data_IF_841528427365
#
_entry.id   IF_841528427365
#
_cell.length_a   1.000
_cell.length_b   1.000
_cell.length_c   1.000
_cell.angle_alpha   90.00
_cell.angle_beta   90.00
_cell.angle_gamma   90.00
#
_symmetry.space_group_name_H-M   'P 1'
#
loop_
_entity.id
_entity.type
_entity.pdbx_description
1 polymer ?
#
# COMPACT_ATOMS: atom_id res chain seq x y z
N UNK A 1 -23.80 18.54 -2.10
CA UNK A 1 -22.80 19.45 -1.45
C UNK A 1 -21.95 19.76 -1.59
N UNK A 2 -21.17 20.30 -1.08
CA UNK A 2 -19.76 21.25 -1.37
C UNK A 2 -18.73 20.80 -1.00
N UNK A 3 -17.63 19.76 -2.66
CA UNK A 3 -16.83 19.36 -2.42
C UNK A 3 -15.56 20.09 -1.16
N UNK A 4 -15.23 19.48 -0.19
CA UNK A 4 -13.47 20.31 0.58
C UNK A 4 -12.26 20.42 0.41
N UNK A 5 -11.74 21.11 -0.27
CA UNK A 5 -10.56 20.67 -0.55
C UNK A 5 -9.20 20.63 0.36
N UNK A 6 -8.65 19.50 1.01
CA UNK A 6 -7.50 19.81 1.60
C UNK A 6 -6.05 19.64 0.81
N UNK A 7 -4.96 20.53 1.54
CA UNK A 7 -4.08 19.90 1.16
C UNK A 7 -3.09 18.67 0.71
N UNK A 8 -1.91 18.31 -0.02
CA UNK A 8 -1.97 17.08 0.12
C UNK A 8 -0.80 16.86 1.14
N UNK A 9 -0.21 17.84 1.64
CA UNK A 9 0.31 17.39 2.91
C UNK A 9 -0.79 17.16 4.20
N UNK A 10 -1.74 17.96 4.43
CA UNK A 10 -2.47 18.00 5.52
C UNK A 10 -3.21 16.24 5.17
N UNK A 11 -3.45 15.82 4.41
CA UNK A 11 -3.98 14.53 3.52
C UNK A 11 -3.04 13.27 4.30
N UNK A 12 -1.41 13.79 3.75
CA UNK A 12 -0.50 12.93 3.71
C UNK A 12 -0.73 12.36 5.25
N UNK A 13 -0.11 13.71 6.06
CA UNK A 13 0.09 13.51 7.55
C UNK A 13 -1.63 12.91 8.41
N UNK A 14 -2.12 13.27 8.00
CA UNK A 14 -3.44 12.66 8.35
C UNK A 14 -3.43 11.41 8.31
N UNK A 15 -3.17 10.64 6.91
CA UNK A 15 -3.21 9.48 6.78
C UNK A 15 -2.38 8.60 7.01
N UNK A 16 -1.28 8.96 7.01
CA UNK A 16 0.13 8.49 7.74
C UNK A 16 -0.28 7.95 9.05
N UNK A 17 -0.62 8.91 9.83
CA UNK A 17 -1.21 8.93 11.13
C UNK A 17 -1.88 7.93 11.73
N UNK A 18 -3.01 7.80 11.20
CA UNK A 18 -3.99 7.26 11.10
C UNK A 18 -3.41 5.85 11.00
N UNK A 19 -2.56 5.34 9.68
CA UNK A 19 -1.99 3.74 9.96
C UNK A 19 -0.70 3.18 10.76
N UNK A 20 -0.36 4.63 11.94
CA UNK A 20 0.89 4.27 12.55
C UNK A 20 -0.21 4.36 13.82
N UNK A 21 -1.17 4.56 13.99
CA UNK A 21 -1.83 4.26 15.61
C UNK A 21 -2.98 3.40 15.26
N UNK A 22 -2.75 2.13 14.18
CA UNK A 22 -3.38 0.78 14.34
C UNK A 22 -2.14 0.04 13.92
N UNK A 23 -0.77 0.61 14.16
CA UNK A 23 0.15 -0.30 14.46
C UNK A 23 1.07 -0.73 12.95
N UNK A 24 0.72 0.29 12.17
CA UNK A 24 1.81 0.07 10.54
C UNK A 24 3.12 0.97 10.66
N UNK A 25 4.11 0.17 10.69
CA UNK A 25 5.09 0.97 10.55
C UNK A 25 5.60 1.99 9.84
N UNK A 26 6.76 2.78 10.53
CA UNK A 26 6.68 4.36 9.69
C UNK A 26 6.78 4.47 8.00
N UNK A 27 7.73 3.52 7.77
CA UNK A 27 8.07 2.93 6.73
C UNK A 27 6.79 2.62 5.57
N UNK A 28 6.07 1.39 6.35
CA UNK A 28 4.89 1.12 5.29
C UNK A 28 4.14 1.92 5.77
N UNK A 29 3.47 2.56 6.73
CA UNK A 29 2.56 3.73 6.53
C UNK A 29 2.84 5.07 5.69
N UNK A 30 4.14 5.44 5.53
CA UNK A 30 4.86 5.87 4.09
C UNK A 30 4.22 5.81 3.06
N UNK A 31 4.29 4.43 2.78
CA UNK A 31 4.77 3.71 1.79
C UNK A 31 2.83 3.51 1.21
N UNK A 32 2.08 3.38 2.05
CA UNK A 32 0.55 2.81 1.97
C UNK A 32 -0.12 4.47 1.62
N UNK A 33 0.39 5.83 2.31
CA UNK A 33 -0.12 6.64 2.08
C UNK A 33 -0.13 7.68 0.69
N UNK A 34 1.27 7.04 0.14
CA UNK A 34 1.75 7.97 -1.47
C UNK A 34 1.19 7.11 -1.82
N UNK A 35 0.74 5.98 -1.75
CA UNK A 35 -0.06 5.08 -2.91
C UNK A 35 -1.57 5.72 -2.92
N UNK A 36 -2.18 5.69 -1.29
CA UNK A 36 -3.56 6.17 -1.47
C UNK A 36 -3.86 7.51 -2.25
N UNK A 37 -2.88 8.13 -1.86
CA UNK A 37 -2.66 10.22 -2.11
C UNK A 37 -2.10 10.14 -3.69
N UNK A 38 -1.64 8.83 -4.11
CA UNK A 38 -1.79 8.91 -5.81
C UNK A 38 -3.02 9.04 -6.51
N UNK A 39 -4.04 8.03 -6.07
CA UNK A 39 -5.10 8.18 -6.79
C UNK A 39 -5.77 9.63 -6.74
N UNK A 40 -6.31 10.02 -5.60
CA UNK A 40 -6.45 11.47 -5.17
C UNK A 40 -6.09 12.51 -6.49
N UNK A 41 -4.66 12.37 -6.12
CA UNK A 41 -3.73 13.22 -7.30
C UNK A 41 -4.20 13.35 -8.97
N UNK A 42 -4.46 11.98 -9.36
CA UNK A 42 -4.82 11.81 -10.48
C UNK A 42 -6.33 11.65 -10.89
N UNK A 43 -7.00 12.08 -9.56
CA UNK A 43 -8.57 12.16 -9.91
C UNK A 43 -9.45 11.36 -9.30
N UNK A 44 -8.63 10.30 -9.16
CA UNK A 44 -9.16 8.95 -9.02
C UNK A 44 -9.97 8.73 -7.11
N UNK A 45 -10.61 9.24 -7.08
CA UNK A 45 -11.09 9.48 -6.14
C UNK A 45 -11.75 8.17 -5.24
N UNK A 46 -12.55 7.40 -5.83
CA UNK A 46 -13.06 6.16 -5.12
C UNK A 46 -11.74 5.32 -5.15
N UNK A 47 -10.51 5.73 -5.15
CA UNK A 47 -9.11 4.51 -4.76
C UNK A 47 -8.23 5.55 -4.12
N UNK A 48 -8.55 6.90 -3.39
CA UNK A 48 -7.46 7.42 -3.05
C UNK A 48 -8.06 7.40 -1.16
N UNK A 49 -7.99 8.59 -0.51
CA UNK A 49 -8.13 8.82 0.98
C UNK A 49 -9.52 8.34 1.28
N UNK A 50 -10.47 8.19 0.59
CA UNK A 50 -11.86 7.56 0.44
C UNK A 50 -12.01 6.00 1.38
N UNK A 51 -11.10 5.31 0.97
CA UNK A 51 -10.88 3.82 1.24
C UNK A 51 -10.12 3.64 2.74
N UNK A 52 -9.95 4.95 3.35
CA UNK A 52 -9.00 4.79 4.72
C UNK A 52 -9.89 3.88 5.34
N UNK A 53 -10.95 4.76 5.34
CA UNK A 53 -12.08 3.80 6.53
C UNK A 53 -12.51 2.45 6.65
N UNK A 54 -12.25 1.83 5.36
CA UNK A 54 -12.81 1.00 4.59
C UNK A 54 -11.71 -0.21 5.39
N UNK A 55 -10.26 0.35 5.03
CA UNK A 55 -8.70 -0.25 5.52
C UNK A 55 -9.05 -0.68 7.17
N UNK A 56 -9.44 0.54 7.87
CA UNK A 56 -9.60 0.78 9.27
C UNK A 56 -10.94 -0.68 9.78
N UNK A 57 -11.72 -0.44 9.16
CA UNK A 57 -12.86 -1.59 9.66
C UNK A 57 -12.19 -3.03 8.91
N UNK A 58 -11.35 -2.73 8.11
CA UNK A 58 -11.06 -4.28 7.73
C UNK A 58 -9.97 -4.61 9.18
N UNK A 59 -9.14 -4.16 9.66
CA UNK A 59 -8.42 -4.23 10.37
C UNK A 59 -8.92 -4.62 11.60
N UNK A 60 -9.87 -3.96 12.30
CA UNK A 60 -10.62 -4.04 13.40
C UNK A 60 -11.12 -5.31 13.30
N UNK A 61 -11.84 -5.58 12.04
CA UNK A 61 -12.28 -7.29 12.07
C UNK A 61 -10.99 -8.19 11.88
N UNK A 62 -10.21 -8.17 12.47
CA UNK A 62 -9.12 -8.56 12.16
C UNK A 62 -8.71 -9.54 10.45
N UNK A 63 -8.90 -8.89 9.86
CA UNK A 63 -8.77 -9.33 8.44
C UNK A 63 -7.57 -8.93 7.63
N UNK A 64 -6.66 -8.04 8.33
CA UNK A 64 -5.70 -7.37 7.81
C UNK A 64 -4.61 -7.20 9.06
N UNK A 65 -2.82 -7.96 8.30
CA UNK A 65 -2.19 -8.08 9.62
C UNK A 65 -0.81 -6.99 8.69
N UNK A 66 -1.42 -6.13 10.05
CA UNK A 66 -0.56 -4.50 9.73
C UNK A 66 0.78 -4.71 9.70
N UNK A 67 1.23 -5.75 10.33
CA UNK A 67 2.83 -5.92 10.68
C UNK A 67 3.06 -7.11 9.51
N UNK A 68 2.67 -7.20 8.13
CA UNK A 68 2.96 -8.96 7.22
C UNK A 68 4.53 -9.22 7.50
N UNK A 69 4.73 -10.21 7.28
CA UNK A 69 5.68 -10.89 7.23
C UNK A 69 6.24 -11.73 5.60
N UNK A 70 6.08 -10.46 4.99
CA UNK A 70 6.30 -10.53 3.16
C UNK A 70 7.40 -11.88 3.22
N UNK A 71 6.69 -12.74 2.28
CA UNK A 71 7.73 -13.82 2.00
C UNK A 71 7.74 -14.16 0.45
N UNK A 72 9.10 -14.44 -0.03
CA UNK A 72 9.31 -15.64 -1.06
C UNK A 72 9.10 -16.71 -1.43
N UNK A 73 8.31 -16.92 -2.07
CA UNK A 73 7.79 -18.56 -1.73
C UNK A 73 8.45 -19.39 -2.89
N UNK A 74 8.14 -18.74 -3.92
CA UNK A 74 9.17 -19.56 -4.89
C UNK A 74 9.53 -18.27 -5.90
N UNK A 75 10.87 -18.73 -6.88
CA UNK A 75 11.50 -17.45 -7.93
C UNK A 75 11.87 -17.67 -8.92
N UNK A 76 12.30 -17.47 -9.94
CA UNK A 76 12.72 -17.85 -11.38
C UNK A 76 13.48 -16.57 -11.92
N UNK A 77 14.72 -16.58 -12.50
CA UNK A 77 14.95 -15.40 -13.28
C UNK A 77 14.36 -14.18 -13.26
N UNK A 78 12.85 -14.21 -13.70
CA UNK A 78 11.93 -13.46 -14.31
C UNK A 78 10.44 -13.36 -13.60
N UNK A 79 10.36 -14.22 -12.60
CA UNK A 79 9.36 -14.24 -11.53
C UNK A 79 9.48 -14.38 -10.44
N UNK A 80 8.24 -13.94 -9.23
CA UNK A 80 8.60 -14.27 -7.81
C UNK A 80 6.87 -14.81 -7.41
N UNK A 81 6.43 -15.76 -6.51
CA UNK A 81 5.41 -15.63 -6.27
C UNK A 81 5.89 -15.30 -4.31
N UNK A 82 4.68 -14.56 -3.95
CA UNK A 82 5.42 -13.94 -2.59
C UNK A 82 3.99 -14.35 -1.87
N UNK A 83 4.20 -14.47 -0.28
CA UNK A 83 3.11 -14.54 0.62
C UNK A 83 3.08 -13.11 1.29
N UNK A 84 1.79 -12.52 0.47
CA UNK A 84 1.56 -11.58 1.38
C UNK A 84 1.51 -11.21 2.56
N UNK A 85 1.09 -12.34 3.54
CA UNK A 85 0.71 -12.37 5.03
C UNK A 85 -0.71 -11.22 5.10
N UNK A 86 -1.36 -11.49 4.48
CA UNK A 86 -2.19 -11.06 4.76
C UNK A 86 -2.74 -9.06 4.42
N UNK A 87 -0.98 -8.76 4.29
CA UNK A 87 -0.80 -7.39 4.28
C UNK A 87 -1.80 -6.33 3.76
N UNK A 88 -1.73 -5.11 4.30
CA UNK A 88 -2.36 -3.68 3.34
C UNK A 88 -1.74 -4.51 1.73
N UNK A 89 -2.87 -4.43 0.79
CA UNK A 89 -2.09 -4.55 -0.31
C UNK A 89 -1.67 -3.26 -0.93
N UNK A 90 -1.95 -1.99 0.20
CA UNK A 90 -1.22 -0.67 -0.49
C UNK A 90 0.19 -0.91 0.02
N UNK A 91 0.64 -1.72 0.71
CA UNK A 91 1.92 -1.76 1.49
C UNK A 91 3.12 -3.57 0.33
N UNK A 92 2.06 -4.38 0.44
CA UNK A 92 2.33 -5.73 -0.22
C UNK A 92 2.44 -5.23 -2.20
N UNK A 93 1.82 -4.95 -2.56
CA UNK A 93 1.97 -4.52 -3.80
C UNK A 93 3.17 -3.91 -4.42
N UNK A 94 3.04 -2.62 -3.55
CA UNK A 94 4.64 -1.99 -3.78
C UNK A 94 6.06 -2.79 -4.08
N UNK A 95 6.02 -3.36 -2.75
CA UNK A 95 7.08 -4.52 -2.20
C UNK A 95 7.18 -5.77 -3.38
N UNK A 96 6.13 -6.59 -4.04
CA UNK A 96 5.94 -7.19 -5.01
C UNK A 96 6.27 -6.53 -6.65
N UNK A 97 6.30 -5.32 -7.06
CA UNK A 97 6.37 -4.88 -7.73
C UNK A 97 7.88 -4.23 -7.77
N UNK A 98 8.20 -4.08 -6.70
CA UNK A 98 9.98 -3.53 -6.70
C UNK A 98 10.19 -4.98 -7.12
N UNK A 99 10.43 -6.01 -6.68
CA UNK A 99 11.32 -6.97 -7.14
C UNK A 99 10.82 -7.69 -8.52
N UNK A 100 9.40 -7.38 -9.10
CA UNK A 100 9.14 -7.65 -10.79
C UNK A 100 10.32 -6.06 -11.46
N UNK A 101 10.23 -5.28 -11.04
CA UNK A 101 11.33 -4.21 -11.73
C UNK A 101 12.55 -4.56 -12.04
N UNK A 102 12.82 -5.09 -10.05
CA UNK A 102 14.90 -5.79 -10.34
C UNK A 102 14.91 -6.84 -11.06
N UNK A 103 13.63 -7.83 -11.45
CA UNK A 103 13.82 -9.13 -12.57
C UNK A 103 14.20 -8.18 -14.04
N UNK A 104 13.04 -7.66 -14.00
CA UNK A 104 12.90 -7.24 -15.55
C UNK A 104 13.99 -6.53 -15.88
N UNK A 105 14.87 -5.33 -15.38
CA UNK A 105 16.09 -5.22 -15.44
C UNK A 105 17.11 -6.48 -15.35
N UNK A 106 17.17 -7.29 -15.09
CA UNK A 106 18.59 -7.94 -15.26
C UNK A 106 17.77 -9.41 -17.02
N UNK A 107 16.64 -9.68 -16.28
CA UNK A 107 15.81 -10.55 -17.41
C UNK A 107 15.19 -10.12 -18.78
N UNK A 108 14.88 -8.76 -18.57
CA UNK A 108 14.25 -8.17 -19.47
C UNK A 108 12.42 -8.07 -19.27
N UNK A 109 12.24 -9.36 -18.82
CA UNK A 109 10.34 -8.83 -18.02
C UNK A 109 10.62 -9.35 -16.67
N UNK A 110 10.15 -8.96 -15.94
CA UNK A 110 9.71 -9.42 -14.32
C UNK A 110 7.70 -9.50 -13.98
N UNK A 111 7.50 -10.73 -13.57
CA UNK A 111 6.31 -11.06 -12.44
C UNK A 111 6.06 -11.22 -11.19
#
# INVERSE_FOLDING_TARGET
MSEQLFSYQQLFDFTKTVLQKIGCSSIDSDTATKVLLAADLRGVDSHGVARLSGYIRLWEAKRINIVPDIKILHETPSTATLDGDSGLGLVVAPFAMNIAIGKAKNAGTGW
#
